data_IF_679245277537
#
_entry.id   IF_679245277537
#
_cell.length_a   1.000
_cell.length_b   1.000
_cell.length_c   1.000
_cell.angle_alpha   90.00
_cell.angle_beta   90.00
_cell.angle_gamma   90.00
#
_symmetry.space_group_name_H-M   'P 1'
#
loop_
_entity.id
_entity.type
_entity.pdbx_description
1 polymer ?
#
# COMPACT_ATOMS: atom_id res chain seq x y z
N UNK A 1 6.11 -23.75 17.93
CA UNK A 1 5.26 -23.85 16.26
C UNK A 1 4.53 -22.56 16.32
N UNK A 2 3.96 -21.23 15.54
CA UNK A 2 3.00 -20.50 16.25
C UNK A 2 2.26 -20.42 14.87
N UNK A 3 0.44 -20.38 14.79
CA UNK A 3 -0.23 -20.32 13.83
C UNK A 3 -0.42 -18.94 13.18
N UNK A 4 -0.13 -18.35 12.29
CA UNK A 4 -0.69 -17.04 11.67
C UNK A 4 -1.70 -16.91 11.00
N UNK A 5 -2.81 -16.29 10.92
CA UNK A 5 -3.84 -16.34 9.67
C UNK A 5 -3.10 -15.68 8.16
N UNK A 6 -3.60 -15.64 7.45
CA UNK A 6 -3.56 -14.78 6.18
C UNK A 6 -3.83 -13.87 6.44
N UNK A 7 -2.24 -13.43 5.95
CA UNK A 7 -1.83 -11.63 6.27
C UNK A 7 -1.61 -10.81 5.05
N UNK A 8 -1.48 -9.67 5.13
CA UNK A 8 -1.19 -8.92 3.73
C UNK A 8 -0.28 -7.95 3.69
N UNK A 9 -0.26 -7.49 4.76
CA UNK A 9 1.11 -6.68 4.73
C UNK A 9 1.86 -7.36 6.42
N UNK A 10 3.20 -6.89 6.03
CA UNK A 10 4.18 -7.57 7.21
C UNK A 10 5.46 -6.59 7.54
N UNK A 11 6.12 -6.76 8.49
CA UNK A 11 7.30 -5.74 8.42
C UNK A 11 7.88 -6.43 10.08
N UNK A 12 8.53 -5.23 10.67
CA UNK A 12 9.09 -5.40 11.55
C UNK A 12 9.22 -4.06 12.97
N UNK A 13 9.34 -4.45 13.93
CA UNK A 13 9.41 -3.23 14.79
C UNK A 13 10.00 -3.33 16.09
N UNK A 14 11.27 -2.89 16.61
CA UNK A 14 11.93 -3.46 17.61
C UNK A 14 11.96 -4.62 17.68
N UNK A 15 11.63 -5.68 18.90
CA UNK A 15 11.84 -7.05 18.80
C UNK A 15 10.50 -7.85 17.98
N UNK A 16 9.76 -6.95 17.42
CA UNK A 16 8.78 -7.85 16.68
C UNK A 16 8.63 -7.89 15.55
N UNK A 17 8.69 -9.44 14.58
CA UNK A 17 7.76 -9.41 13.67
C UNK A 17 6.46 -9.09 13.53
N UNK A 18 5.84 -8.42 12.50
CA UNK A 18 4.13 -7.77 12.91
C UNK A 18 3.95 -7.93 11.37
N UNK A 19 2.61 -8.96 11.64
CA UNK A 19 1.93 -9.13 10.40
C UNK A 19 0.19 -8.53 10.55
N UNK A 20 -0.51 -7.81 9.19
CA UNK A 20 -1.66 -7.23 9.21
C UNK A 20 -2.29 -7.98 8.24
N UNK A 21 -3.88 -7.91 8.87
CA UNK A 21 -4.56 -8.17 7.84
C UNK A 21 -6.00 -7.61 8.18
N UNK A 22 -6.95 -7.56 7.10
CA UNK A 22 -8.10 -6.40 7.45
C UNK A 22 -9.25 -7.34 7.15
N UNK A 23 -10.59 -7.34 8.02
CA UNK A 23 -11.70 -7.79 7.64
C UNK A 23 -12.67 -7.29 8.79
N UNK A 24 -13.82 -7.77 8.65
CA UNK A 24 -15.28 -7.59 9.20
C UNK A 24 -14.79 -7.86 10.57
N UNK A 25 -15.05 -7.14 11.51
CA UNK A 25 -15.13 -7.15 13.26
C UNK A 25 -16.40 -8.17 13.74
N UNK A 26 -16.22 -8.97 14.57
CA UNK A 26 -17.16 -9.95 15.18
C UNK A 26 -18.44 -8.98 15.30
N UNK A 27 -19.77 -9.51 15.68
CA UNK A 27 -21.37 -9.14 15.80
C UNK A 27 -20.98 -8.65 16.84
N UNK A 28 -20.08 -8.67 17.54
CA UNK A 28 -20.14 -7.26 18.77
C UNK A 28 -20.18 -5.97 18.91
N UNK A 29 -19.62 -5.88 17.16
CA UNK A 29 -19.30 -4.71 16.77
C UNK A 29 -20.84 -3.94 15.37
N UNK A 30 -21.59 -4.44 15.37
CA UNK A 30 -22.50 -4.73 14.62
C UNK A 30 -22.99 -2.90 14.68
N UNK A 31 -23.45 -2.28 14.10
CA UNK A 31 -24.73 -0.89 14.51
C UNK A 31 -25.77 -1.66 14.34
N UNK A 32 -26.67 -0.90 14.78
CA UNK A 32 -28.32 -0.95 14.92
C UNK A 32 -29.29 -1.81 13.76
N UNK A 33 -28.42 -1.54 12.63
CA UNK A 33 -28.70 -2.58 11.02
C UNK A 33 -28.01 -3.85 10.77
N UNK A 34 -26.97 -4.00 11.86
CA UNK A 34 -26.49 -4.98 11.82
C UNK A 34 -25.69 -5.41 10.66
N UNK A 35 -24.96 -4.12 10.26
CA UNK A 35 -23.73 -3.78 9.71
C UNK A 35 -22.15 -4.04 10.19
N UNK A 36 -21.19 -4.51 9.78
CA UNK A 36 -20.12 -4.97 10.55
C UNK A 36 -19.34 -3.74 10.22
N UNK A 37 -18.36 -3.56 10.86
CA UNK A 37 -17.42 -2.16 10.31
C UNK A 37 -16.31 -3.73 10.14
N UNK A 38 -14.78 -2.60 9.41
CA UNK A 38 -13.67 -3.21 9.39
C UNK A 38 -12.86 -2.96 10.29
N UNK A 39 -12.20 -3.94 10.70
CA UNK A 39 -11.18 -3.89 11.64
C UNK A 39 -9.23 -4.18 11.00
N UNK A 40 -8.43 -4.01 11.66
CA UNK A 40 -7.59 -4.81 11.64
C UNK A 40 -7.42 -5.81 12.41
N UNK A 41 -6.42 -7.10 12.24
CA UNK A 41 -6.28 -7.82 13.00
C UNK A 41 -4.66 -7.87 13.00
N UNK A 42 -3.82 -7.53 13.93
CA UNK A 42 -2.05 -7.47 13.91
C UNK A 42 -1.86 -8.61 15.05
N UNK A 43 -0.73 -9.38 14.24
CA UNK A 43 -0.07 -10.32 15.19
C UNK A 43 1.22 -10.00 15.12
N UNK A 44 2.03 -10.59 16.26
CA UNK A 44 3.27 -10.03 17.00
C UNK A 44 3.64 -11.38 17.26
N UNK A 45 5.22 -11.72 16.46
CA UNK A 45 5.83 -12.77 17.27
C UNK A 45 7.19 -11.43 17.65
N UNK A 46 7.50 -11.73 19.04
CA UNK A 46 8.10 -11.22 20.19
C UNK A 46 9.58 -11.90 19.80
N UNK A 47 10.69 -12.05 18.92
CA UNK A 47 11.75 -12.91 18.36
C UNK A 47 12.83 -12.70 19.91
N UNK A 48 12.65 -11.66 20.64
CA UNK A 48 13.56 -11.53 22.27
C UNK A 48 13.21 -13.04 22.88
N UNK A 49 11.70 -13.13 23.19
CA UNK A 49 11.09 -13.43 24.27
C UNK A 49 10.23 -15.28 23.70
N UNK A 50 10.25 -15.29 22.62
CA UNK A 50 9.81 -16.35 21.95
C UNK A 50 7.95 -16.27 21.95
N UNK A 51 7.32 -15.15 22.22
CA UNK A 51 6.23 -15.15 22.49
C UNK A 51 5.46 -14.98 21.16
N UNK A 52 4.03 -14.86 21.42
CA UNK A 52 3.26 -14.53 20.43
C UNK A 52 1.95 -13.89 20.69
N UNK A 53 1.59 -12.85 20.31
CA UNK A 53 0.28 -12.08 20.36
C UNK A 53 -0.58 -11.71 19.44
N UNK A 54 -1.62 -11.60 19.42
CA UNK A 54 -2.78 -10.28 18.71
C UNK A 54 -2.97 -9.32 19.36
N UNK A 55 -3.18 -8.31 18.47
CA UNK A 55 -3.84 -6.76 19.31
C UNK A 55 -5.04 -7.32 20.06
N UNK A 56 -4.97 -6.52 21.41
CA UNK A 56 -6.17 -6.75 22.26
C UNK A 56 -7.50 -5.37 21.48
N UNK A 57 -7.20 -4.73 21.28
CA UNK A 57 -7.93 -3.42 21.22
C UNK A 57 -8.08 -3.26 19.53
N UNK A 58 -9.15 -2.88 19.31
CA UNK A 58 -9.94 -2.67 17.76
C UNK A 58 -9.23 -1.66 17.38
N UNK A 59 -8.29 -1.93 16.47
CA UNK A 59 -7.66 -1.27 15.21
C UNK A 59 -9.02 -0.58 14.37
N UNK A 60 -9.46 0.34 13.74
CA UNK A 60 -10.68 -0.19 12.90
C UNK A 60 -9.60 0.68 11.58
N UNK A 61 -10.37 -0.52 10.29
CA UNK A 61 -9.56 0.22 8.82
C UNK A 61 -11.00 1.06 7.89
N UNK A 62 -12.38 0.97 8.59
CA UNK A 62 -13.08 1.35 8.62
C UNK A 62 -13.35 3.27 8.67
N UNK A 63 -13.26 4.24 7.81
CA UNK A 63 -13.17 5.31 7.96
C UNK A 63 -12.44 5.74 8.43
N UNK A 64 -11.14 5.04 7.52
CA UNK A 64 -9.55 5.69 8.45
C UNK A 64 -9.17 6.84 7.80
N UNK A 65 -9.48 7.28 6.86
CA UNK A 65 -8.91 8.33 6.63
C UNK A 65 -9.62 9.61 6.94
N UNK A 66 -11.29 9.07 7.03
CA UNK A 66 -12.11 10.63 7.64
C UNK A 66 -13.20 10.71 6.21
N UNK A 67 -13.02 10.23 5.29
CA UNK A 67 -13.85 10.45 4.24
C UNK A 67 -14.40 9.37 4.05
N UNK A 68 -14.76 8.02 5.21
CA UNK A 68 -15.67 7.16 4.95
C UNK A 68 -15.10 5.39 4.38
N UNK A 69 -14.32 5.57 3.81
CA UNK A 69 -13.45 4.54 2.66
C UNK A 69 -12.49 3.90 4.04
N UNK A 70 -12.68 2.24 4.20
CA UNK A 70 -12.22 1.41 4.85
C UNK A 70 -10.55 1.58 4.14
N UNK A 71 -9.44 1.29 4.81
CA UNK A 71 -7.88 0.81 3.93
C UNK A 71 -7.33 -0.48 4.10
N UNK A 72 -6.47 -0.37 3.77
CA UNK A 72 -5.25 -1.51 3.73
C UNK A 72 -4.23 -1.56 4.55
N UNK A 73 -3.40 -1.30 4.65
CA UNK A 73 -2.18 -1.09 4.94
C UNK A 73 -1.02 -1.80 4.13
N UNK A 74 -0.04 -1.05 3.63
CA UNK A 74 0.76 -1.89 2.36
C UNK A 74 2.25 -1.31 2.88
N UNK A 75 2.97 -2.38 3.50
CA UNK A 75 4.04 -1.89 4.04
C UNK A 75 4.12 -2.01 5.48
N UNK A 76 4.29 -2.26 6.45
CA UNK A 76 4.89 -1.84 8.05
C UNK A 76 6.41 -2.23 7.63
N UNK A 77 6.96 -0.69 7.89
CA UNK A 77 8.13 0.06 8.15
C UNK A 77 8.16 0.60 9.15
N UNK A 78 9.36 -0.17 9.92
CA UNK A 78 10.31 0.79 11.10
C UNK A 78 11.36 2.21 10.65
N UNK A 79 10.83 2.88 10.75
CA UNK A 79 11.81 4.20 10.90
C UNK A 79 11.43 5.05 11.73
N UNK A 80 12.97 5.97 12.14
CA UNK A 80 12.80 6.77 12.72
C UNK A 80 12.00 6.57 14.44
N UNK A 81 12.43 5.83 14.52
CA UNK A 81 11.45 4.85 16.06
C UNK A 81 9.70 5.20 16.19
N UNK A 82 9.35 5.12 14.63
CA UNK A 82 7.98 4.86 14.20
C UNK A 82 8.03 3.75 13.51
N UNK A 83 6.42 3.68 13.27
CA UNK A 83 5.93 2.52 12.27
C UNK A 83 5.04 3.80 11.25
N UNK A 84 5.93 3.60 9.56
CA UNK A 84 5.23 4.38 8.57
C UNK A 84 4.37 3.04 7.91
N UNK A 85 3.13 3.27 7.52
CA UNK A 85 2.28 2.94 6.47
C UNK A 85 1.90 3.34 5.41
N UNK A 86 1.63 3.12 4.40
CA UNK A 86 0.78 3.25 3.34
C UNK A 86 -0.50 2.88 3.75
N UNK A 87 -1.33 4.21 3.58
CA UNK A 87 -2.67 3.84 3.59
C UNK A 87 -3.68 3.72 2.58
N UNK A 88 -4.01 2.42 2.33
CA UNK A 88 -4.70 1.82 0.78
C UNK A 88 -6.11 2.54 0.49
N UNK A 89 -6.53 3.31 0.00
CA UNK A 89 -7.91 3.42 0.04
C UNK A 89 -8.64 2.44 -0.66
N UNK A 90 -9.88 1.56 -0.06
CA UNK A 90 -10.19 0.35 -0.32
C UNK A 90 -11.89 0.84 -0.98
N UNK A 91 -12.55 1.65 -1.25
CA UNK A 91 -13.79 1.94 -1.29
C UNK A 91 -14.29 1.97 0.01
N UNK A 92 -16.06 1.96 -0.40
CA UNK A 92 -16.84 1.70 0.91
C UNK A 92 -17.24 0.87 1.09
N UNK A 93 -17.15 -0.24 1.96
CA UNK A 93 -17.39 -1.28 2.57
C UNK A 93 -19.38 -1.24 2.75
N UNK A 94 -20.01 -2.35 2.31
CA UNK A 94 -21.19 -2.42 3.06
C UNK A 94 -21.87 -1.13 4.57
N UNK A 95 -20.77 -0.93 5.09
CA UNK A 95 -20.71 -0.53 6.89
C UNK A 95 -21.00 0.95 6.16
N UNK A 96 -19.64 1.44 5.26
CA UNK A 96 -19.53 2.63 4.71
C UNK A 96 -20.37 3.52 4.37
N UNK A 97 -20.80 2.11 3.41
CA UNK A 97 -22.30 2.96 2.30
C UNK A 97 -23.14 3.56 3.35
N UNK A 98 -23.57 2.66 4.17
CA UNK A 98 -24.65 3.02 5.04
C UNK A 98 -24.19 4.13 6.61
N UNK A 99 -23.13 4.48 6.65
CA UNK A 99 -22.50 4.95 7.98
C UNK A 99 -23.08 6.10 7.69
N UNK A 100 -23.56 6.99 8.61
CA UNK A 100 -24.16 8.64 8.68
C UNK A 100 -25.35 8.88 7.69
N UNK A 101 -25.55 7.88 7.55
CA UNK A 101 -27.04 8.12 6.11
C UNK A 101 -26.32 7.89 5.17
N UNK A 102 -25.45 7.59 4.53
CA UNK A 102 -24.72 7.27 3.18
C UNK A 102 -24.06 8.65 2.89
N UNK A 103 -23.32 9.65 4.03
CA UNK A 103 -23.21 10.89 3.44
C UNK A 103 -21.37 10.62 2.85
N UNK A 104 -20.72 9.94 2.72
CA UNK A 104 -19.72 9.07 1.98
C UNK A 104 -19.97 8.40 0.57
N UNK A 105 -20.63 8.40 0.29
CA UNK A 105 -21.44 8.15 -0.97
C UNK A 105 -20.81 8.83 -2.19
N UNK A 106 -20.22 9.35 -2.70
CA UNK A 106 -19.69 10.50 -3.36
C UNK A 106 -20.78 10.00 -5.04
N UNK A 107 -20.38 8.80 -5.68
CA UNK A 107 -20.90 8.16 -6.20
C UNK A 107 -22.27 7.15 -6.22
N UNK A 108 -23.31 7.28 -6.40
CA UNK A 108 -23.53 6.26 -5.78
C UNK A 108 -24.35 4.94 -6.92
N UNK A 109 -24.12 5.40 -8.21
CA UNK A 109 -24.16 4.76 -9.13
C UNK A 109 -23.14 3.28 -9.11
N UNK A 110 -21.85 3.50 -9.05
CA UNK A 110 -21.09 2.56 -8.45
C UNK A 110 -21.30 1.73 -7.09
N UNK A 111 -22.58 1.68 -6.41
CA UNK A 111 -22.27 0.87 -5.30
C UNK A 111 -23.48 -0.25 -5.86
N UNK A 112 -22.11 -1.74 -5.73
CA UNK A 112 -22.97 -2.95 -6.39
C UNK A 112 -24.08 -3.34 -6.20
N UNK A 113 -24.67 -3.80 -6.97
CA UNK A 113 -26.17 -4.10 -6.73
C UNK A 113 -25.94 -6.13 -6.59
N UNK A 114 -25.24 -6.42 -7.28
CA UNK A 114 -24.91 -7.74 -7.18
C UNK A 114 -23.32 -8.22 -6.60
N UNK A 115 -23.39 -9.15 -6.23
CA UNK A 115 -21.88 -9.69 -5.70
C UNK A 115 -21.23 -9.95 -6.51
N UNK A 116 -19.91 -10.19 -6.78
CA UNK A 116 -19.54 -11.09 -7.98
C UNK A 116 -17.58 -10.56 -7.90
N UNK A 117 -16.59 -10.58 -9.15
CA UNK A 117 -15.48 -10.88 -9.09
C UNK A 117 -14.91 -11.84 -8.42
N UNK A 118 -13.45 -11.97 -8.61
CA UNK A 118 -12.59 -13.06 -8.00
C UNK A 118 -11.17 -12.77 -7.86
N UNK A 119 -10.68 -13.54 -6.53
CA UNK A 119 -9.18 -12.57 -5.97
C UNK A 119 -9.36 -11.40 -5.57
N UNK A 120 -8.55 -10.69 -5.69
CA UNK A 120 -8.44 -9.50 -5.45
C UNK A 120 -9.41 -8.24 -6.11
N UNK A 121 -10.19 -8.82 -7.03
CA UNK A 121 -11.14 -7.87 -7.94
C UNK A 121 -12.72 -8.23 -7.05
N UNK A 122 -12.75 -8.55 -6.14
CA UNK A 122 -14.25 -9.86 -5.67
C UNK A 122 -14.75 -8.51 -4.72
N UNK A 123 -16.24 -8.46 -5.00
CA UNK A 123 -17.15 -7.66 -4.39
C UNK A 123 -18.16 -7.96 -3.72
N UNK A 124 -18.50 -7.51 -2.83
CA UNK A 124 -20.32 -7.95 -2.39
C UNK A 124 -21.11 -6.44 -3.04
N UNK A 125 -22.11 -6.75 -2.95
CA UNK A 125 -23.51 -6.27 -3.09
C UNK A 125 -23.59 -5.45 -2.21
N UNK A 126 -23.55 -4.33 -2.34
CA UNK A 126 -24.08 -2.85 -1.43
C UNK A 126 -22.45 -2.36 -0.83
N UNK A 127 -21.19 -2.64 -1.77
CA UNK A 127 -20.28 -2.22 -1.63
C UNK A 127 -19.99 -0.77 -2.56
N UNK A 128 -19.55 -0.06 -2.60
CA UNK A 128 -18.69 0.54 -3.49
C UNK A 128 -17.40 0.28 -3.39
N UNK A 129 -16.99 -0.83 -4.53
CA UNK A 129 -15.55 -0.99 -4.81
C UNK A 129 -14.41 -0.24 -5.32
N UNK A 130 -13.26 -0.18 -5.17
CA UNK A 130 -12.40 0.90 -5.59
C UNK A 130 -12.63 2.20 -4.44
N UNK A 131 -11.42 2.92 -4.51
CA UNK A 131 -11.16 4.47 -3.98
C UNK A 131 -12.17 5.15 -5.33
N UNK A 132 -12.93 6.29 -4.47
CA UNK A 132 -13.57 7.75 -4.87
C UNK A 132 -12.41 8.67 -4.98
N UNK A 133 -11.23 8.48 -4.74
CA UNK A 133 -10.44 9.25 -4.39
C UNK A 133 -9.06 9.04 -4.92
N UNK A 134 -8.72 8.78 -6.30
CA UNK A 134 -7.96 8.12 -6.91
C UNK A 134 -6.47 8.98 -7.28
N UNK A 135 -6.34 10.07 -6.86
CA UNK A 135 -5.63 11.40 -6.89
C UNK A 135 -4.72 11.50 -5.53
N UNK A 136 -4.88 10.74 -4.55
CA UNK A 136 -4.73 11.01 -2.98
C UNK A 136 -4.10 10.30 -2.42
N UNK A 137 -2.50 10.15 -1.92
CA UNK A 137 -2.02 9.14 -1.17
C UNK A 137 -2.29 9.33 -0.07
N UNK A 138 -2.06 8.74 0.59
CA UNK A 138 -1.92 8.71 2.29
C UNK A 138 -1.02 7.73 2.93
N UNK A 139 -0.41 8.21 4.12
CA UNK A 139 0.81 7.74 4.89
C UNK A 139 0.04 7.68 6.03
N UNK A 140 0.09 6.54 7.36
CA UNK A 140 -0.03 6.75 8.30
C UNK A 140 1.26 6.04 9.20
N UNK A 141 1.45 7.10 10.13
CA UNK A 141 2.19 7.20 10.89
C UNK A 141 1.98 6.64 12.04
N UNK A 142 2.54 5.68 13.00
CA UNK A 142 2.14 5.49 14.27
C UNK A 142 3.51 5.53 15.12
N UNK A 143 3.28 5.75 16.51
CA UNK A 143 4.44 5.91 17.57
C UNK A 143 4.72 4.75 18.34
N UNK A 144 4.14 3.63 18.22
CA UNK A 144 3.93 2.24 18.49
C UNK A 144 3.29 1.29 18.07
N UNK A 145 3.76 -0.22 18.40
CA UNK A 145 3.08 -1.46 17.82
C UNK A 145 1.90 -1.52 18.58
N UNK A 146 1.27 -0.36 18.93
CA UNK A 146 -0.43 -0.35 19.65
C UNK A 146 -1.55 -0.71 18.06
N UNK A 147 -0.68 0.33 17.17
CA UNK A 147 -1.48 1.16 16.28
C UNK A 147 -2.64 2.12 16.72
N UNK A 148 -2.77 2.41 17.83
CA UNK A 148 -4.05 3.38 18.44
C UNK A 148 -3.82 4.63 18.09
N UNK A 149 -2.69 5.65 18.06
CA UNK A 149 -2.25 6.36 18.08
C UNK A 149 -1.90 7.15 16.34
N UNK A 150 -2.44 7.51 15.77
CA UNK A 150 -2.06 7.22 14.19
C UNK A 150 -1.67 8.77 13.62
N UNK A 151 -0.63 9.14 13.03
CA UNK A 151 -1.03 10.79 12.31
C UNK A 151 -1.06 10.21 11.20
N UNK A 152 -2.33 10.96 10.07
CA UNK A 152 -2.18 10.47 8.79
C UNK A 152 -1.63 11.86 8.46
N UNK A 153 -1.28 11.81 7.13
CA UNK A 153 -0.33 12.70 5.95
C UNK A 153 -0.67 12.20 4.54
N UNK A 154 -0.95 13.22 3.95
CA UNK A 154 -1.65 13.48 2.54
C UNK A 154 -0.63 13.99 1.43
N UNK A 155 -1.06 13.54 0.36
CA UNK A 155 0.25 14.21 -1.19
C UNK A 155 -1.40 14.28 -1.97
N UNK A 156 -1.03 15.39 -3.09
CA UNK A 156 -2.27 14.79 -4.11
C UNK A 156 -0.98 14.81 -5.24
N UNK A 157 0.18 15.22 -5.14
CA UNK A 157 1.37 14.66 -6.26
C UNK A 157 1.83 13.51 -6.93
N UNK A 158 1.03 12.28 -6.29
CA UNK A 158 0.91 10.62 -6.73
C UNK A 158 -0.42 10.32 -6.44
N UNK A 159 -0.88 9.34 -7.24
CA UNK A 159 -1.65 8.49 -6.98
C UNK A 159 -1.49 7.46 -5.67
N UNK A 160 -2.88 7.24 -5.26
CA UNK A 160 -2.29 6.03 -3.98
C UNK A 160 -1.06 4.90 -4.04
N UNK A 161 -0.49 4.46 -3.30
CA UNK A 161 0.84 4.15 -3.42
C UNK A 161 0.36 2.58 -3.00
N UNK A 162 -0.11 1.83 -3.85
CA UNK A 162 -0.16 0.34 -4.35
C UNK A 162 -0.24 -0.17 -5.75
N UNK A 163 0.60 -1.40 -5.56
CA UNK A 163 1.61 -1.74 -6.75
C UNK A 163 0.13 -2.83 -7.76
N UNK A 164 -0.90 -3.38 -7.20
CA UNK A 164 -1.52 -3.78 -8.09
C UNK A 164 -3.23 -4.12 -7.39
N UNK A 165 -4.15 -3.88 -8.23
CA UNK A 165 -5.52 -4.06 -7.45
C UNK A 165 -5.54 -4.05 -5.76
N UNK A 166 -5.50 -3.27 -5.41
CA UNK A 166 -5.29 -3.87 -3.95
C UNK A 166 -4.39 -4.42 -3.03
N UNK A 167 -3.05 -3.96 -4.32
CA UNK A 167 -2.46 -5.82 -3.72
C UNK A 167 -1.17 -5.29 -2.69
N UNK A 168 -1.72 -4.76 -1.42
CA UNK A 168 -0.80 -4.39 -0.15
C UNK A 168 0.31 -5.54 -0.09
N UNK A 169 0.63 -6.57 -0.62
CA UNK A 169 1.30 -7.11 -0.04
C UNK A 169 3.15 -7.06 -1.20
N UNK A 170 2.63 -5.64 -2.21
CA UNK A 170 3.78 -5.42 -3.01
C UNK A 170 3.76 -3.32 -2.28
N UNK A 171 5.31 -3.66 -0.92
CA UNK A 171 5.33 -3.11 -0.12
C UNK A 171 6.12 -1.52 -0.93
N UNK A 172 5.67 -0.41 -1.16
CA UNK A 172 5.74 0.66 -1.59
C UNK A 172 6.25 1.69 -1.08
N UNK A 173 6.33 1.53 0.32
CA UNK A 173 7.31 2.55 1.36
C UNK A 173 8.46 2.30 2.03
N UNK A 174 9.40 2.86 1.46
CA UNK A 174 11.03 2.04 2.23
C UNK A 174 11.96 3.84 2.89
N UNK A 175 12.64 3.17 3.80
CA UNK A 175 13.47 4.15 4.65
C UNK A 175 14.74 3.93 3.91
N UNK A 176 15.37 4.65 3.20
CA UNK A 176 16.79 5.05 3.24
C UNK A 176 17.64 5.07 4.20
N UNK A 177 19.02 4.89 4.09
CA UNK A 177 20.10 4.71 4.91
C UNK A 177 19.95 5.84 6.24
N UNK A 178 20.02 7.09 5.25
CA UNK A 178 19.89 8.55 5.88
C UNK A 178 18.24 8.60 6.56
N UNK A 179 17.54 8.13 6.69
CA UNK A 179 16.42 7.60 6.85
C UNK A 179 14.92 8.59 6.90
N UNK A 180 15.43 9.16 5.46
CA UNK A 180 14.52 9.57 5.08
C UNK A 180 13.45 8.27 4.21
N UNK A 181 11.96 8.83 4.61
CA UNK A 181 11.55 7.72 3.64
C UNK A 181 10.36 8.19 2.06
N UNK A 182 10.64 7.07 1.14
CA UNK A 182 10.46 7.19 0.29
C UNK A 182 9.12 6.48 -0.26
N UNK A 183 8.22 7.17 -0.89
CA UNK A 183 6.70 6.58 -0.93
C UNK A 183 6.92 6.67 -2.84
N UNK A 184 6.34 5.35 -3.49
CA UNK A 184 6.01 4.71 -4.49
C UNK A 184 5.08 4.80 -5.00
N UNK A 185 4.66 5.47 -5.95
CA UNK A 185 3.18 5.25 -6.65
C UNK A 185 3.43 4.70 -8.02
N UNK A 186 2.85 3.57 -8.27
CA UNK A 186 2.66 2.90 -9.51
C UNK A 186 1.64 3.64 -10.54
N UNK A 187 0.64 4.30 -10.12
CA UNK A 187 -0.52 5.00 -10.67
C UNK A 187 -1.15 3.98 -11.64
N UNK A 188 -1.48 2.48 -10.44
CA UNK A 188 -1.75 1.84 -11.33
C UNK A 188 -3.79 1.65 -11.11
N UNK A 189 -4.05 2.85 -10.85
CA UNK A 189 -5.24 3.41 -10.85
C UNK A 189 -5.76 4.05 -12.14
N UNK A 190 -5.16 3.91 -12.96
CA UNK A 190 -5.23 4.51 -14.52
C UNK A 190 -5.94 3.31 -15.06
N UNK A 191 -5.84 1.81 -14.90
CA UNK A 191 -6.04 0.68 -14.97
C UNK A 191 -7.55 0.36 -14.71
N UNK A 192 -8.02 1.47 -14.06
CA UNK A 192 -9.35 0.84 -13.46
C UNK A 192 -10.16 1.81 -14.53
N UNK A 193 -11.75 1.10 -14.66
CA UNK A 193 -12.83 0.89 -15.90
C UNK A 193 -13.43 2.07 -15.69
N UNK A 194 -13.85 2.46 -14.33
CA UNK A 194 -14.43 3.62 -14.31
C UNK A 194 -13.78 4.97 -14.49
N UNK A 195 -14.24 5.90 -15.10
CA UNK A 195 -13.22 6.91 -15.18
C UNK A 195 -13.28 7.83 -14.16
N UNK A 196 -14.39 7.77 -13.01
CA UNK A 196 -14.20 8.54 -11.99
C UNK A 196 -13.34 8.26 -10.95
N UNK A 197 -12.51 6.86 -11.27
CA UNK A 197 -11.61 6.04 -10.48
C UNK A 197 -10.64 5.77 -10.96
N UNK A 198 -10.15 6.48 -12.06
CA UNK A 198 -8.88 6.18 -13.01
C UNK A 198 -7.99 7.79 -11.92
N UNK A 199 -6.67 7.17 -11.91
CA UNK A 199 -5.68 8.48 -11.91
C UNK A 199 -5.08 9.29 -13.44
N UNK A 200 -5.06 10.72 -13.03
CA UNK A 200 -4.36 11.12 -14.39
C UNK A 200 -2.63 11.63 -13.67
N UNK A 201 -2.40 11.24 -12.61
CA UNK A 201 -1.37 11.27 -12.03
C UNK A 201 -0.07 10.14 -12.73
N UNK A 202 1.17 10.77 -13.03
CA UNK A 202 2.00 9.51 -13.23
C UNK A 202 2.08 8.54 -11.96
N UNK A 203 2.79 7.55 -12.55
CA UNK A 203 4.09 6.97 -11.05
C UNK A 203 4.97 7.79 -11.03
N UNK A 204 5.30 7.93 -9.43
CA UNK A 204 5.96 8.70 -8.79
C UNK A 204 6.46 8.86 -7.77
N UNK A 205 7.48 9.53 -7.14
CA UNK A 205 7.68 9.21 -6.13
C UNK A 205 7.89 10.44 -4.96
N UNK A 206 7.77 10.14 -4.29
CA UNK A 206 7.36 11.79 -3.08
C UNK A 206 8.15 11.37 -1.96
N UNK A 207 8.34 12.29 -0.56
CA UNK A 207 9.85 11.82 0.45
C UNK A 207 9.15 12.69 1.84
N UNK A 208 9.60 11.98 2.69
CA UNK A 208 9.45 12.02 3.97
C UNK A 208 10.62 12.41 4.71
N UNK A 209 10.85 13.70 4.89
CA UNK A 209 12.23 13.84 5.47
C UNK A 209 12.18 12.91 7.17
N UNK A 210 13.56 12.43 7.16
CA UNK A 210 14.05 12.25 8.33
C UNK A 210 13.91 13.21 9.60
N UNK A 211 13.05 12.53 10.44
CA UNK A 211 12.88 13.60 11.31
C UNK A 211 11.15 14.47 11.69
N UNK A 212 10.78 14.54 10.41
CA UNK A 212 9.18 15.25 10.19
C UNK A 212 8.17 14.16 10.28
N UNK A 213 7.03 14.72 10.46
CA UNK A 213 5.82 13.85 9.91
C UNK A 213 5.39 14.62 8.69
N UNK A 214 5.65 15.16 7.69
CA UNK A 214 5.03 15.67 6.89
C UNK A 214 5.68 15.19 5.77
N UNK A 215 5.06 15.32 4.53
CA UNK A 215 5.40 14.85 3.15
C UNK A 215 6.57 16.02 2.86
N UNK A 216 7.63 16.37 1.83
CA UNK A 216 8.53 17.03 2.00
C UNK A 216 7.77 17.95 0.35
N UNK A 217 7.89 19.16 0.80
CA UNK A 217 6.71 20.06 -0.38
C UNK A 217 7.93 20.20 -1.81
N UNK A 218 9.13 20.10 -1.43
CA UNK A 218 10.03 20.61 -2.45
C UNK A 218 10.50 19.45 -3.02
N UNK A 219 10.29 18.29 -3.07
CA UNK A 219 10.73 16.73 -3.56
C UNK A 219 9.30 16.05 -4.20
N UNK A 220 9.52 15.44 -5.04
CA UNK A 220 8.21 14.90 -6.17
C UNK A 220 9.36 14.89 -7.35
N UNK A 221 9.23 13.58 -7.84
CA UNK A 221 9.80 12.68 -9.18
C UNK A 221 8.96 11.99 -10.05
N UNK A 222 8.78 12.83 -10.50
CA UNK A 222 8.15 12.11 -12.35
C UNK A 222 8.84 10.96 -12.85
N UNK A 223 8.59 9.50 -12.23
CA UNK A 223 8.78 8.50 -13.39
C UNK A 223 8.90 7.86 -14.45
N UNK A 224 7.69 8.72 -14.88
CA UNK A 224 7.17 8.40 -16.38
C UNK A 224 7.72 9.19 -17.40
N UNK A 225 7.88 10.34 -17.46
CA UNK A 225 9.29 11.35 -17.94
C UNK A 225 10.63 10.52 -18.10
N UNK A 226 10.82 9.77 -17.34
CA UNK A 226 12.13 9.36 -17.56
C UNK A 226 11.97 7.98 -18.05
N UNK A 227 11.09 7.34 -18.06
CA UNK A 227 10.71 6.23 -18.66
C UNK A 227 10.12 6.04 -20.15
N UNK A 228 9.36 7.04 -20.91
CA UNK A 228 8.43 7.02 -21.51
C UNK A 228 7.12 6.72 -21.39
N UNK A 229 6.95 6.76 -20.13
CA UNK A 229 5.30 6.54 -19.80
C UNK A 229 5.20 5.08 -19.22
N UNK A 230 5.87 4.58 -19.30
CA UNK A 230 6.36 3.24 -17.95
C UNK A 230 6.31 3.41 -16.85
N UNK A 231 5.07 2.67 -15.96
CA UNK A 231 5.15 2.57 -14.76
C UNK A 231 5.79 1.16 -13.96
N UNK A 232 6.06 0.96 -12.97
CA UNK A 232 6.41 -0.30 -12.08
C UNK A 232 5.50 -1.52 -11.44
N UNK A 233 6.15 -2.46 -11.33
CA UNK A 233 4.91 -3.51 -10.47
C UNK A 233 5.40 -3.40 -8.84
N UNK A 234 6.69 -3.57 -8.35
CA UNK A 234 7.64 -3.35 -7.24
C UNK A 234 8.65 -2.44 -7.28
N UNK A 235 8.98 -2.23 -5.93
CA UNK A 235 10.25 -1.41 -5.75
C UNK A 235 10.51 -2.09 -3.98
N UNK A 236 11.64 -2.23 -4.23
CA UNK A 236 12.74 -2.26 -3.16
C UNK A 236 13.88 -1.59 -2.51
N UNK A 237 14.26 -1.20 -1.05
CA UNK A 237 15.52 -0.30 -1.33
C UNK A 237 16.53 -1.43 -0.90
N UNK A 238 17.79 -0.92 -1.52
CA UNK A 238 18.65 -1.29 -1.83
C UNK A 238 20.24 -1.35 -0.76
N UNK A 239 20.56 0.15 -0.79
CA UNK A 239 21.34 0.60 0.43
C UNK A 239 21.30 1.89 0.19
N UNK A 240 21.80 2.75 0.75
CA UNK A 240 21.83 4.21 0.67
C UNK A 240 20.71 5.16 0.48
N UNK A 241 20.35 5.77 -0.81
CA UNK A 241 18.83 5.97 -1.27
C UNK A 241 18.77 5.35 -2.71
N UNK A 242 19.53 4.68 -2.79
CA UNK A 242 18.96 3.72 -3.98
C UNK A 242 17.98 2.32 -4.19
N UNK A 243 17.06 2.53 -4.69
CA UNK A 243 16.20 1.19 -4.82
C UNK A 243 15.84 0.72 -6.30
N UNK A 244 15.77 -0.35 -5.99
CA UNK A 244 15.33 -1.13 -7.48
C UNK A 244 13.79 -1.54 -7.50
N UNK A 245 13.42 -1.00 -8.94
CA UNK A 245 12.08 -0.74 -9.74
C UNK A 245 12.33 -2.10 -10.40
N UNK A 246 11.55 -3.39 -10.27
CA UNK A 246 10.89 -4.27 -11.50
C UNK A 246 9.55 -3.34 -12.44
N UNK A 247 10.33 -2.77 -13.55
CA UNK A 247 9.32 -2.17 -14.33
C UNK A 247 8.26 -3.01 -15.74
N UNK A 248 7.47 -2.29 -15.70
CA UNK A 248 6.43 -2.57 -17.13
C UNK A 248 7.38 -2.62 -18.45
N UNK A 249 7.03 -3.05 -19.58
CA UNK A 249 7.56 -3.02 -20.66
C UNK A 249 6.77 -1.94 -21.58
N UNK A 250 6.26 -0.99 -21.02
CA UNK A 250 4.92 -0.51 -21.80
C UNK A 250 4.41 0.44 -20.87
N UNK A 251 3.82 1.30 -21.03
CA UNK A 251 2.72 2.22 -20.26
C UNK A 251 1.92 1.58 -19.95
N UNK A 252 0.80 1.53 -18.79
CA UNK A 252 -0.43 1.44 -17.98
C UNK A 252 -1.39 1.19 -18.71
N UNK A 253 -1.38 2.16 -19.82
CA UNK A 253 -2.42 2.68 -20.48
C UNK A 253 -2.77 1.78 -22.07
N UNK A 254 -1.77 0.71 -22.09
CA UNK A 254 -1.71 0.17 -23.23
C UNK A 254 -2.06 -1.40 -22.70
N UNK A 255 -2.71 -1.80 -23.32
CA UNK A 255 -3.00 -3.33 -23.22
C UNK A 255 -1.65 -4.47 -23.12
N UNK A 256 -2.02 -5.58 -22.15
CA UNK A 256 -0.82 -6.59 -22.22
C UNK A 256 0.68 -6.14 -21.47
N UNK A 257 1.00 -5.17 -20.90
CA UNK A 257 1.94 -4.63 -20.18
C UNK A 257 2.15 -6.08 -19.74
N UNK A 258 3.80 -5.83 -19.01
CA UNK A 258 4.58 -7.27 -18.41
C UNK A 258 5.37 -6.90 -17.74
N UNK A 259 5.85 -7.05 -16.53
CA UNK A 259 6.63 -6.65 -15.87
C UNK A 259 8.12 -7.41 -15.86
N UNK A 260 9.00 -7.09 -16.76
CA UNK A 260 9.73 -7.86 -17.29
C UNK A 260 11.75 -6.43 -17.51
N UNK A 261 11.21 -5.59 -16.85
CA UNK A 261 12.61 -4.77 -16.96
C UNK A 261 12.92 -4.68 -15.37
N UNK A 262 14.31 -4.38 -15.42
CA UNK A 262 14.80 -3.54 -14.09
C UNK A 262 15.53 -2.27 -14.08
N UNK A 263 15.53 -1.66 -13.33
CA UNK A 263 15.67 -0.19 -13.11
C UNK A 263 16.32 0.28 -11.26
N UNK A 264 16.96 0.82 -11.29
CA UNK A 264 17.82 1.81 -10.34
C UNK A 264 16.99 3.13 -10.05
N UNK A 265 16.57 3.17 -9.31
CA UNK A 265 16.08 4.80 -8.99
C UNK A 265 16.87 5.16 -7.71
N UNK A 266 17.64 6.39 -8.11
CA UNK A 266 17.98 7.05 -6.84
C UNK A 266 17.23 8.14 -6.43
N UNK A 267 16.78 8.25 -5.32
CA UNK A 267 16.36 9.19 -4.34
C UNK A 267 16.49 10.65 -4.38
N UNK A 268 17.56 10.63 -4.02
CA UNK A 268 18.13 12.42 -4.02
C UNK A 268 18.42 13.06 -5.45
N UNK A 269 18.50 12.44 -6.02
CA UNK A 269 19.22 13.08 -7.50
C UNK A 269 17.84 12.60 -8.37
N UNK A 270 16.98 12.03 -7.96
CA UNK A 270 16.09 11.29 -8.81
C UNK A 270 15.87 10.96 -10.30
N UNK A 271 16.70 10.12 -9.95
CA UNK A 271 17.43 9.65 -11.50
C UNK A 271 16.89 8.56 -11.60
N UNK A 272 16.54 7.58 -12.89
CA UNK A 272 16.54 6.20 -13.02
C UNK A 272 17.08 5.29 -14.06
N UNK A 273 18.01 4.43 -14.11
CA UNK A 273 18.97 3.87 -15.02
C UNK A 273 18.60 2.37 -15.46
N UNK A 274 18.31 2.04 -16.18
CA UNK A 274 17.47 0.64 -16.50
C UNK A 274 19.09 -0.45 -16.53
N UNK A 275 18.91 -1.45 -15.84
CA UNK A 275 20.00 -2.32 -15.59
C UNK A 275 19.80 -3.33 -16.76
N UNK A 276 20.91 -3.61 -17.03
CA UNK A 276 21.17 -4.25 -18.57
C UNK A 276 21.91 -5.68 -18.16
N UNK A 277 21.42 -7.15 -18.46
CA UNK A 277 22.20 -8.04 -18.46
C UNK A 277 21.41 -8.65 -16.98
N UNK A 278 20.26 -8.53 -16.54
CA UNK A 278 20.10 -9.44 -15.25
C UNK A 278 19.01 -10.43 -16.44
N UNK A 279 19.29 -11.48 -14.96
CA UNK A 279 18.29 -12.05 -14.51
C UNK A 279 16.52 -12.07 -15.16
N UNK A 280 16.22 -13.25 -16.02
CA UNK A 280 14.54 -13.09 -16.28
C UNK A 280 13.72 -12.55 -14.70
N UNK A 281 13.21 -11.76 -15.29
CA UNK A 281 12.68 -10.54 -13.69
C UNK A 281 11.38 -11.29 -13.00
N UNK A 282 10.83 -13.21 -14.01
CA UNK A 282 10.14 -13.96 -13.57
C UNK A 282 10.64 -14.50 -12.07
N UNK A 283 11.77 -14.89 -12.01
CA UNK A 283 12.86 -15.34 -10.90
C UNK A 283 12.21 -13.96 -10.08
N UNK A 284 12.82 -12.99 -9.96
CA UNK A 284 12.64 -11.84 -8.84
C UNK A 284 11.18 -11.41 -8.30
N UNK A 285 10.14 -12.08 -9.23
CA UNK A 285 9.02 -11.60 -8.88
C UNK A 285 8.14 -12.79 -7.88
N UNK A 286 8.99 -14.20 -7.70
CA UNK A 286 8.53 -15.09 -6.47
C UNK A 286 9.17 -14.80 -5.47
N UNK A 287 10.25 -13.66 -5.06
CA UNK A 287 10.62 -13.54 -3.78
C UNK A 287 10.35 -12.77 -2.69
N UNK A 288 9.09 -11.99 -2.45
CA UNK A 288 8.57 -11.44 -1.65
C UNK A 288 9.24 -10.10 -1.44
N UNK A 289 9.21 -9.56 -0.36
CA UNK A 289 9.91 -7.99 -0.05
C UNK A 289 11.42 -8.06 0.06
N UNK A 290 12.18 -8.89 -0.53
CA UNK A 290 13.81 -8.41 -0.50
C UNK A 290 14.16 -9.07 -1.63
N UNK A 291 15.48 -8.40 -1.93
CA UNK A 291 15.96 -8.37 -3.22
C UNK A 291 17.40 -9.03 -3.07
N UNK A 292 17.47 -9.23 -2.13
CA UNK A 292 18.74 -10.27 -1.58
C UNK A 292 18.79 -11.66 -2.24
N UNK A 293 17.51 -12.13 -2.05
CA UNK A 293 17.22 -13.71 -2.38
C UNK A 293 17.48 -13.80 -4.14
N UNK A 294 17.59 -13.08 -4.74
CA UNK A 294 17.73 -13.36 -6.05
C UNK A 294 19.25 -13.38 -6.13
N UNK A 295 20.16 -12.69 -5.70
CA UNK A 295 21.85 -12.79 -5.57
C UNK A 295 22.31 -14.55 -4.85
N UNK A 296 21.69 -15.31 -3.85
CA UNK A 296 22.25 -16.10 -3.28
C UNK A 296 21.74 -17.67 -4.01
N UNK A 297 20.70 -17.49 -5.64
CA UNK A 297 20.49 -18.88 -5.89
C UNK A 297 21.47 -18.84 -7.35
N UNK A 298 22.08 -17.27 -7.73
CA UNK A 298 22.87 -17.41 -9.23
C UNK A 298 24.87 -17.71 -8.71
N UNK A 299 25.27 -17.67 -7.64
CA UNK A 299 26.68 -17.90 -7.45
C UNK A 299 26.65 -19.02 -7.12
#
# INVERSE_FOLDING_TARGET
TYEIKRFTSYGTYKNYIITASAGDLSQDYADENGYLPQGFLFSYLDVENETFKTNSDVVLSENFLGNGEYVTLAGILEANDKIYSVAVPMGLSQYGVKAEGGKYVVYEDLIKQESGGSGSGAYEKGELQWTQYPNECWVAIFGDESFQNKTLIKTDKISYACGRYKSQYYQTIWAADNGDIYVFSPSYAKTMTDPRQQTTLPAGVVRIKAGTDTFDDDYYCNLEEQTGGKSFLRCWHISDDYFLLLMYDRPLTETGFVATEMAVFKGEDKTLIYVKGMPDASIISGFGNTPYTCLLYTS
#
